data_IF_391484016954
#
_entry.id   IF_391484016954
#
_cell.length_a   1.000
_cell.length_b   1.000
_cell.length_c   1.000
_cell.angle_alpha   90.00
_cell.angle_beta   90.00
_cell.angle_gamma   90.00
#
_symmetry.space_group_name_H-M   'P 1'
#
loop_
_entity.id
_entity.type
_entity.pdbx_description
1 polymer ?
#
# COMPACT_ATOMS: atom_id res chain seq x y z
N UNK A 1 -36.79 36.76 -0.12
CA UNK A 1 -36.50 37.23 2.07
C UNK A 1 -36.78 36.20 2.93
N UNK A 2 -35.89 35.10 3.00
CA UNK A 2 -35.75 34.35 4.11
C UNK A 2 -36.03 34.87 5.26
N UNK A 3 -37.36 34.30 6.20
CA UNK A 3 -37.34 34.67 7.46
C UNK A 3 -36.66 33.49 8.29
N UNK A 4 -35.38 34.74 8.56
CA UNK A 4 -34.50 33.68 9.70
C UNK A 4 -34.85 34.07 11.01
N UNK A 5 -36.20 34.34 10.93
CA UNK A 5 -36.57 34.37 12.41
C UNK A 5 -37.98 32.99 12.63
N UNK A 6 -37.85 31.89 11.60
CA UNK A 6 -38.24 30.50 11.57
C UNK A 6 -37.61 29.40 11.41
N UNK A 7 -36.12 30.09 11.48
CA UNK A 7 -35.33 28.48 11.42
C UNK A 7 -34.97 27.32 12.72
N UNK A 8 -35.61 28.24 13.73
CA UNK A 8 -35.48 27.28 15.09
C UNK A 8 -36.18 26.05 14.49
N UNK A 9 -37.87 26.57 14.02
CA UNK A 9 -39.03 25.37 13.73
C UNK A 9 -38.26 24.81 12.57
N UNK A 10 -37.83 24.89 11.91
CA UNK A 10 -37.29 23.70 10.83
C UNK A 10 -36.63 22.86 11.34
N UNK A 11 -37.21 21.74 11.46
CA UNK A 11 -36.35 20.04 11.28
C UNK A 11 -35.64 19.99 10.47
N UNK A 12 -34.48 19.78 10.53
CA UNK A 12 -33.42 19.80 9.63
C UNK A 12 -33.12 17.96 9.00
N UNK A 13 -33.18 17.82 7.90
CA UNK A 13 -33.50 17.01 7.23
C UNK A 13 -32.49 15.77 8.28
N UNK A 14 -33.09 14.37 8.14
CA UNK A 14 -31.70 13.43 8.48
C UNK A 14 -30.38 13.41 7.79
N UNK A 15 -29.30 13.48 8.69
CA UNK A 15 -27.93 13.53 8.15
C UNK A 15 -27.47 15.18 7.97
N UNK A 16 -28.32 16.14 8.03
CA UNK A 16 -28.29 17.52 7.48
C UNK A 16 -26.92 17.42 8.14
N UNK A 17 -26.60 17.77 9.45
CA UNK A 17 -25.54 18.22 10.55
C UNK A 17 -24.64 17.10 10.27
N UNK A 18 -24.38 15.87 9.59
CA UNK A 18 -22.98 15.06 9.02
C UNK A 18 -22.57 15.32 7.62
N UNK A 19 -23.29 15.83 6.88
CA UNK A 19 -23.49 16.64 5.42
C UNK A 19 -22.44 17.72 5.52
N UNK A 20 -23.34 18.64 6.60
CA UNK A 20 -22.26 19.51 6.56
C UNK A 20 -21.04 19.83 7.12
N UNK A 21 -20.95 19.00 8.07
CA UNK A 21 -19.65 18.58 8.78
C UNK A 21 -18.49 17.84 7.66
N UNK A 22 -19.17 17.03 6.69
CA UNK A 22 -18.34 16.36 5.63
C UNK A 22 -17.63 17.68 4.64
N UNK A 23 -18.68 18.58 4.27
CA UNK A 23 -19.06 19.46 3.35
C UNK A 23 -17.53 20.61 3.78
N UNK A 24 -17.70 20.87 5.16
CA UNK A 24 -17.12 22.15 5.78
C UNK A 24 -15.95 21.32 6.26
N UNK A 25 -15.27 20.26 5.87
CA UNK A 25 -14.17 19.46 5.96
C UNK A 25 -13.30 19.11 7.61
N UNK A 26 -15.07 19.04 7.99
CA UNK A 26 -14.62 18.84 9.71
C UNK A 26 -14.45 17.50 10.11
N UNK A 27 -15.11 16.74 9.12
CA UNK A 27 -15.09 14.74 9.27
C UNK A 27 -14.90 14.37 8.25
N UNK A 28 -14.06 13.51 8.02
CA UNK A 28 -14.52 11.94 7.19
C UNK A 28 -15.17 11.85 6.67
N UNK A 29 -15.58 11.31 5.11
CA UNK A 29 -16.85 10.52 4.88
C UNK A 29 -16.36 9.57 4.73
N UNK A 30 -17.28 8.36 4.69
CA UNK A 30 -17.18 6.97 3.87
C UNK A 30 -18.18 6.30 3.83
N UNK A 31 -18.18 5.04 2.85
CA UNK A 31 -19.03 4.14 1.72
C UNK A 31 -18.39 3.32 2.30
N UNK A 32 -19.11 1.80 1.68
CA UNK A 32 -18.74 1.07 1.18
C UNK A 32 -18.28 0.63 -0.27
N UNK A 33 -17.45 0.20 -0.80
CA UNK A 33 -17.23 -0.18 -2.26
C UNK A 33 -16.98 -1.47 -2.27
N UNK A 34 -17.30 -1.98 -3.09
CA UNK A 34 -17.03 -3.48 -3.86
C UNK A 34 -15.94 -3.30 -4.84
N UNK A 35 -15.32 -4.04 -4.00
CA UNK A 35 -13.79 -4.27 -4.88
C UNK A 35 -13.51 -5.61 -5.71
N UNK A 36 -12.74 -6.16 -6.08
CA UNK A 36 -11.67 -7.42 -6.11
C UNK A 36 -11.21 -8.15 -5.11
N UNK A 37 -11.33 -7.54 -3.98
CA UNK A 37 -10.63 -7.96 -2.55
C UNK A 37 -12.01 -8.34 -1.45
N UNK A 38 -13.05 -7.94 -2.25
CA UNK A 38 -14.42 -8.06 -1.87
C UNK A 38 -15.11 -6.93 -1.09
N UNK A 39 -15.94 -6.46 -0.50
CA UNK A 39 -16.47 -5.07 0.20
C UNK A 39 -15.29 -4.31 0.83
N UNK A 40 -15.43 -3.33 1.00
CA UNK A 40 -13.91 -2.48 1.41
C UNK A 40 -14.70 -0.94 2.44
N UNK A 41 -14.33 -0.84 3.52
CA UNK A 41 -14.81 0.63 3.90
C UNK A 41 -13.78 1.55 3.61
N UNK A 42 -14.21 2.63 3.02
CA UNK A 42 -13.27 4.02 2.64
C UNK A 42 -13.83 4.64 2.76
N UNK A 43 -12.84 5.72 3.96
CA UNK A 43 -12.93 6.69 4.33
C UNK A 43 -12.13 7.46 3.25
N UNK A 44 -12.42 8.88 3.27
CA UNK A 44 -11.63 10.56 2.44
C UNK A 44 -12.36 11.59 2.76
N UNK A 45 -11.87 12.37 2.76
CA UNK A 45 -11.74 13.56 2.53
C UNK A 45 -11.38 15.08 1.23
N UNK A 46 -11.61 16.24 1.48
CA UNK A 46 -10.79 16.65 0.50
C UNK A 46 -9.47 17.06 -0.07
N UNK A 47 -8.19 16.24 1.17
CA UNK A 47 -7.29 15.60 0.97
C UNK A 47 -7.12 14.42 0.00
N UNK A 48 -8.03 13.59 0.33
CA UNK A 48 -7.89 12.23 -0.49
C UNK A 48 -8.45 11.04 0.56
N UNK A 49 -8.15 10.04 0.01
CA UNK A 49 -8.45 8.64 0.88
C UNK A 49 -7.26 8.79 2.18
N UNK A 50 -7.88 8.39 3.33
CA UNK A 50 -7.64 8.67 4.16
C UNK A 50 -7.34 7.34 5.73
N UNK A 51 -8.53 6.69 5.07
CA UNK A 51 -8.57 5.15 5.91
C UNK A 51 -9.12 4.14 4.88
N UNK A 52 -8.61 2.74 4.97
CA UNK A 52 -9.62 1.96 4.22
C UNK A 52 -9.73 0.81 5.25
N UNK A 53 -10.71 -0.05 5.14
CA UNK A 53 -10.44 -1.79 5.62
C UNK A 53 -11.80 -2.38 5.10
N UNK A 54 -11.49 -3.82 5.17
CA UNK A 54 -12.83 -4.77 5.40
C UNK A 54 -13.21 -4.46 6.85
N UNK A 55 -13.93 -4.76 6.61
CA UNK A 55 -14.47 -4.78 7.91
C UNK A 55 -16.07 -5.62 8.22
N UNK A 56 -16.54 -5.99 9.14
CA UNK A 56 -17.49 -6.85 9.10
C UNK A 56 -18.85 -6.08 9.07
N UNK A 57 -18.99 -4.53 9.71
CA UNK A 57 -19.70 -4.06 10.01
C UNK A 57 -19.41 -2.54 9.52
N UNK A 58 -20.54 -1.64 9.69
CA UNK A 58 -20.38 0.00 9.39
C UNK A 58 -19.55 0.27 10.81
N UNK A 59 -20.46 -0.36 12.12
CA UNK A 59 -19.82 -0.27 13.85
C UNK A 59 -18.21 -0.02 13.97
N UNK A 60 -18.13 -1.06 13.27
CA UNK A 60 -16.49 -1.71 13.78
C UNK A 60 -15.64 -0.83 13.13
N UNK A 61 -15.92 -0.51 11.42
CA UNK A 61 -15.22 0.50 11.10
C UNK A 61 -15.36 1.87 11.61
N UNK A 62 -16.15 2.26 11.93
CA UNK A 62 -16.51 3.38 12.55
C UNK A 62 -15.54 3.83 13.70
N UNK A 63 -15.69 2.61 15.14
CA UNK A 63 -14.73 2.56 16.24
C UNK A 63 -13.43 2.62 15.71
N UNK A 64 -12.85 1.22 15.47
CA UNK A 64 -11.66 1.13 14.39
C UNK A 64 -11.16 3.29 13.71
N UNK A 65 -12.25 2.94 13.10
CA UNK A 65 -11.47 5.02 12.77
C UNK A 65 -11.29 5.48 13.81
N UNK A 66 -12.00 5.97 14.50
CA UNK A 66 -12.00 6.83 16.12
C UNK A 66 -11.26 6.56 16.39
N UNK A 67 -10.67 5.30 16.81
CA UNK A 67 -9.68 4.80 17.75
C UNK A 67 -8.28 4.84 17.55
N UNK A 68 -8.04 4.78 16.43
CA UNK A 68 -6.66 4.88 15.32
C UNK A 68 -6.85 5.87 14.78
N UNK A 69 -7.52 6.64 14.14
CA UNK A 69 -7.67 7.74 13.24
C UNK A 69 -7.62 9.30 14.10
N UNK A 70 -8.49 8.88 15.05
CA UNK A 70 -9.14 9.91 16.03
C UNK A 70 -9.72 11.41 15.19
N UNK A 71 -10.56 10.95 14.35
CA UNK A 71 -11.20 12.09 13.49
C UNK A 71 -12.83 11.65 13.40
N UNK A 72 -13.34 12.81 13.26
CA UNK A 72 -14.64 12.66 13.33
C UNK A 72 -15.02 11.97 11.67
N UNK A 73 -15.78 11.02 11.72
CA UNK A 73 -16.09 9.96 10.80
C UNK A 73 -18.44 10.40 10.35
N UNK A 74 -18.20 10.39 9.08
CA UNK A 74 -20.15 10.30 8.91
C UNK A 74 -19.91 9.62 7.37
N UNK A 75 -21.08 8.66 7.92
CA UNK A 75 -21.27 7.73 6.71
C UNK A 75 -22.25 8.91 5.22
N UNK A 76 -21.23 8.76 3.99
CA UNK A 76 -22.36 9.65 3.23
C UNK A 76 -22.04 8.77 1.89
N UNK A 77 -22.81 9.40 0.26
CA UNK A 77 -22.61 8.92 -1.15
C UNK A 77 -21.36 9.52 -1.67
N UNK A 78 -20.84 8.38 -1.73
CA UNK A 78 -19.60 9.11 -2.92
C UNK A 78 -19.29 9.75 -3.65
N UNK A 79 -18.32 10.51 -3.80
CA UNK A 79 -18.13 11.60 -4.64
C UNK A 79 -18.37 10.89 -6.10
N UNK A 80 -18.70 11.43 -6.95
CA UNK A 80 -19.00 10.86 -8.70
C UNK A 80 -17.35 10.73 -9.01
N UNK A 81 -17.32 9.78 -9.52
CA UNK A 81 -15.78 8.91 -10.15
C UNK A 81 -14.82 8.38 -9.17
N UNK A 82 -15.23 8.46 -7.86
CA UNK A 82 -14.21 7.58 -6.28
C UNK A 82 -14.26 6.01 -6.81
N UNK A 83 -15.25 5.53 -7.17
CA UNK A 83 -15.52 3.91 -7.67
C UNK A 83 -14.22 3.72 -8.15
N UNK A 84 -14.24 4.38 -9.76
CA UNK A 84 -13.67 4.04 -10.65
C UNK A 84 -12.01 4.29 -10.32
N UNK A 85 -12.04 5.25 -9.52
CA UNK A 85 -10.65 5.95 -9.04
C UNK A 85 -9.83 4.87 -8.34
N UNK A 86 -10.90 4.39 -7.18
CA UNK A 86 -10.72 3.16 -6.05
C UNK A 86 -9.94 1.70 -6.74
N UNK A 87 -10.71 1.48 -8.04
CA UNK A 87 -10.42 0.42 -8.87
C UNK A 87 -9.00 0.42 -10.06
N UNK A 88 -9.07 1.82 -10.65
CA UNK A 88 -7.92 2.34 -10.77
C UNK A 88 -6.57 1.86 -9.82
N UNK A 89 -6.89 2.44 -8.87
CA UNK A 89 -5.34 1.94 -7.95
C UNK A 89 -5.31 0.79 -7.40
N UNK A 90 -6.33 -0.25 -7.48
CA UNK A 90 -5.39 -1.32 -6.75
C UNK A 90 -5.71 -2.31 -8.24
N UNK A 91 -5.88 -2.13 -9.40
CA UNK A 91 -5.36 -2.57 -10.60
C UNK A 91 -3.85 -1.89 -11.02
N UNK A 92 -3.59 -0.76 -10.26
CA UNK A 92 -2.43 -0.30 -10.16
C UNK A 92 -2.22 0.46 -11.48
N UNK A 93 -3.34 1.05 -12.19
CA UNK A 93 -3.31 1.71 -13.57
C UNK A 93 -3.05 3.49 -13.12
N UNK A 94 -4.18 3.81 -12.22
CA UNK A 94 -3.67 4.93 -11.61
C UNK A 94 -3.58 5.51 -10.01
N UNK A 95 -2.51 6.37 -9.86
CA UNK A 95 -2.03 6.40 -8.29
C UNK A 95 -3.15 7.76 -7.85
N UNK A 96 -4.03 7.40 -6.85
CA UNK A 96 -4.92 8.24 -6.39
C UNK A 96 -4.28 8.95 -4.60
N UNK A 97 -4.37 10.01 -4.47
CA UNK A 97 -3.95 10.84 -3.60
C UNK A 97 -4.41 10.36 -2.04
N UNK A 98 -3.64 10.43 -0.97
CA UNK A 98 -3.89 10.18 0.36
C UNK A 98 -3.53 11.02 1.36
N UNK A 99 -4.56 10.96 2.48
CA UNK A 99 -4.41 12.11 3.83
C UNK A 99 -3.98 11.54 4.38
N UNK A 100 -2.19 11.49 4.75
CA UNK A 100 -1.24 10.69 5.93
C UNK A 100 -1.28 11.57 7.33
N UNK A 101 -1.93 12.61 7.28
CA UNK A 101 -1.83 13.79 8.78
C UNK A 101 -2.43 12.40 9.66
N UNK A 102 -1.77 13.30 10.92
CA UNK A 102 -1.75 12.13 11.97
C UNK A 102 -0.70 11.38 12.02
N UNK A 103 -0.04 10.46 10.95
CA UNK A 103 0.74 9.70 10.74
C UNK A 103 2.70 10.65 11.27
N UNK A 104 3.08 9.94 12.04
CA UNK A 104 4.81 10.43 12.21
C UNK A 104 5.45 10.52 10.78
N UNK A 105 6.09 11.73 10.80
CA UNK A 105 6.76 12.25 9.50
C UNK A 105 7.79 10.89 8.70
N UNK A 106 8.00 9.64 9.87
CA UNK A 106 8.88 8.31 9.88
C UNK A 106 7.87 7.52 8.83
N UNK A 107 6.58 7.41 9.67
CA UNK A 107 5.61 6.86 8.91
C UNK A 107 5.31 7.00 7.71
N UNK A 108 4.85 8.40 7.79
CA UNK A 108 4.47 8.83 6.29
C UNK A 108 5.55 8.40 5.13
N UNK A 109 6.82 8.79 5.63
CA UNK A 109 7.94 8.56 4.91
C UNK A 109 7.98 6.76 3.83
N UNK A 110 7.46 6.22 4.79
CA UNK A 110 7.96 4.48 4.79
C UNK A 110 6.62 4.17 3.43
N UNK A 111 5.55 4.28 3.83
CA UNK A 111 3.84 4.47 3.41
C UNK A 111 4.05 5.25 2.11
N UNK A 112 4.84 6.58 1.81
CA UNK A 112 5.08 7.08 0.25
C UNK A 112 6.05 6.33 -0.19
N UNK A 113 6.76 5.53 0.00
CA UNK A 113 7.82 4.56 -0.20
C UNK A 113 7.30 3.36 -0.83
N UNK A 114 6.55 2.75 -0.16
CA UNK A 114 5.69 1.46 -0.60
C UNK A 114 4.40 1.73 -1.41
N UNK A 115 4.08 2.70 -1.81
CA UNK A 115 3.49 3.08 -3.04
C UNK A 115 4.47 3.20 -4.36
N UNK A 116 5.48 3.28 -4.28
CA UNK A 116 6.26 3.25 -5.32
C UNK A 116 6.35 1.49 -5.90
N UNK A 117 6.19 0.52 -4.97
CA UNK A 117 6.13 -0.95 -5.42
C UNK A 117 5.15 -1.22 -6.26
N UNK A 118 5.68 -1.47 -7.95
CA UNK A 118 4.58 -1.59 -8.61
C UNK A 118 3.65 -3.17 -8.35
N UNK A 119 2.72 -2.83 -8.78
CA UNK A 119 1.69 -4.21 -9.04
C UNK A 119 1.99 -5.38 -9.36
N UNK A 120 2.58 -6.78 -8.44
CA UNK A 120 3.38 -7.83 -8.98
C UNK A 120 4.48 -7.77 -8.54
N UNK A 121 5.27 -6.97 -8.00
CA UNK A 121 6.34 -6.71 -7.79
C UNK A 121 6.70 -6.41 -5.80
N UNK A 122 7.23 -7.36 -5.58
CA UNK A 122 7.95 -7.25 -4.11
C UNK A 122 9.24 -6.66 -3.61
N UNK A 123 9.01 -6.06 -2.69
CA UNK A 123 10.47 -5.37 -1.71
C UNK A 123 10.78 -6.06 -0.43
N UNK A 124 12.04 -6.00 -0.03
CA UNK A 124 12.41 -6.70 1.43
C UNK A 124 11.93 -5.30 2.08
N UNK A 125 11.55 -5.42 3.63
CA UNK A 125 11.79 -4.07 4.48
C UNK A 125 12.84 -3.56 4.29
N UNK A 126 14.01 -3.94 4.16
CA UNK A 126 15.26 -2.79 4.26
C UNK A 126 15.04 -2.64 2.86
N UNK A 127 14.80 -2.71 2.27
CA UNK A 127 15.28 -1.89 0.71
C UNK A 127 14.26 -0.39 1.42
N UNK A 128 13.03 -0.57 1.93
CA UNK A 128 12.12 0.91 2.10
C UNK A 128 13.07 1.53 3.26
N UNK A 129 13.58 0.72 4.35
CA UNK A 129 14.08 1.05 5.23
C UNK A 129 15.55 2.24 4.78
N UNK A 130 16.26 1.49 3.49
CA UNK A 130 17.59 2.25 2.83
C UNK A 130 16.82 3.35 1.79
N UNK A 131 15.72 3.07 1.43
CA UNK A 131 15.33 4.61 0.46
C UNK A 131 14.73 5.74 1.38
N UNK A 132 14.18 5.75 2.56
CA UNK A 132 14.32 6.89 3.33
C UNK A 132 14.96 7.40 4.16
N UNK A 133 16.20 7.08 3.92
CA UNK A 133 17.71 7.20 4.29
C UNK A 133 17.99 6.67 5.91
N UNK A 134 17.35 5.51 6.39
CA UNK A 134 17.42 5.21 7.56
C UNK A 134 17.34 3.30 7.54
N UNK A 135 18.53 2.71 6.94
CA UNK A 135 19.00 1.46 6.85
C UNK A 135 18.56 0.86 7.75
N UNK A 136 19.35 1.09 9.26
CA UNK A 136 19.06 0.30 10.51
C UNK A 136 17.49 0.00 10.66
N UNK A 137 16.61 0.54 9.93
CA UNK A 137 15.32 1.36 10.58
C UNK A 137 14.58 -0.15 10.15
N UNK A 138 14.93 -1.09 9.74
CA UNK A 138 13.94 -2.25 9.62
C UNK A 138 12.88 -2.42 10.33
N UNK A 139 13.08 -2.95 11.51
CA UNK A 139 11.85 -3.28 12.49
C UNK A 139 11.22 -1.70 12.36
N UNK A 140 10.99 -0.88 12.27
CA UNK A 140 10.38 0.10 12.85
C UNK A 140 9.68 0.63 11.26
N UNK A 141 10.05 0.51 10.24
CA UNK A 141 9.49 -0.10 9.00
C UNK A 141 8.36 -0.82 8.89
N UNK A 142 8.84 -2.38 9.62
CA UNK A 142 7.59 -3.27 9.96
C UNK A 142 6.38 -2.47 10.79
N UNK A 143 7.00 -2.03 11.43
CA UNK A 143 5.69 -1.48 12.56
C UNK A 143 4.92 -0.54 11.71
N UNK A 144 5.45 0.46 11.66
CA UNK A 144 4.84 1.23 10.38
C UNK A 144 3.73 0.94 9.22
N UNK A 145 4.20 0.14 8.57
CA UNK A 145 3.29 -0.89 7.44
C UNK A 145 2.20 -1.89 7.97
N UNK A 146 2.58 -2.25 9.43
CA UNK A 146 1.58 -3.45 10.08
C UNK A 146 0.31 -1.71 10.72
N UNK A 147 0.79 -0.52 11.06
CA UNK A 147 0.18 0.06 11.39
C UNK A 147 -0.39 1.43 10.11
N UNK A 148 -0.66 0.63 8.93
CA UNK A 148 -1.15 1.52 7.53
C UNK A 148 -2.31 1.73 8.09
N UNK A 149 -2.99 3.01 7.82
CA UNK A 149 -4.72 3.03 7.75
C UNK A 149 -4.98 2.48 6.43
N UNK A 150 -4.06 2.35 5.29
CA UNK A 150 -4.89 2.30 4.15
C UNK A 150 -4.45 1.36 3.55
N UNK A 151 -4.64 0.04 4.22
CA UNK A 151 -4.54 -1.55 3.61
C UNK A 151 -4.77 -1.61 2.00
N UNK A 152 -4.01 -2.07 1.37
CA UNK A 152 -4.95 -2.64 -0.40
C UNK A 152 -4.24 -1.50 -1.32
N UNK A 153 -4.76 -0.08 -0.77
CA UNK A 153 -4.62 1.15 -1.76
C UNK A 153 -2.94 1.56 -1.39
N UNK A 154 -2.48 1.57 -0.46
CA UNK A 154 -1.34 1.87 0.14
C UNK A 154 -0.29 0.42 0.26
N UNK A 155 0.55 -0.38 -0.48
CA UNK A 155 0.57 -2.16 -0.91
C UNK A 155 1.67 -2.28 0.11
N UNK A 156 1.36 -2.29 1.53
CA UNK A 156 1.73 -2.81 2.43
C UNK A 156 1.96 -4.60 2.17
N UNK A 157 1.61 -5.53 1.65
CA UNK A 157 1.57 -6.51 1.35
C UNK A 157 2.78 -6.62 0.53
N UNK A 158 3.08 -5.71 -0.66
CA UNK A 158 3.79 -6.38 -1.28
C UNK A 158 5.51 -5.71 -1.16
N UNK A 159 5.70 -5.58 0.67
CA UNK A 159 6.97 -5.64 1.20
C UNK A 159 6.46 -7.30 2.18
N UNK A 160 8.21 -7.84 1.96
CA UNK A 160 8.16 -9.18 2.62
C UNK A 160 9.66 -9.25 3.13
N UNK A 161 9.61 -10.29 3.62
CA UNK A 161 11.15 -10.76 4.27
C UNK A 161 12.16 -11.41 3.06
N UNK A 162 13.68 -11.11 3.55
CA UNK A 162 14.20 -11.11 2.74
C UNK A 162 14.25 -12.63 2.57
N UNK A 163 13.98 -13.27 3.87
CA UNK A 163 14.01 -15.08 3.19
C UNK A 163 12.50 -15.17 2.63
N UNK A 164 11.90 -14.57 2.06
CA UNK A 164 10.68 -15.17 1.31
C UNK A 164 9.58 -15.62 2.17
N UNK A 165 9.68 -15.48 3.68
CA UNK A 165 8.67 -15.86 4.41
C UNK A 165 8.02 -14.57 4.02
N UNK A 166 6.12 -15.37 4.04
CA UNK A 166 5.06 -14.07 4.02
C UNK A 166 4.81 -13.97 5.58
N UNK A 167 5.31 -12.75 6.42
CA UNK A 167 4.50 -12.82 7.43
C UNK A 167 3.59 -12.19 7.53
N UNK A 168 3.09 -11.91 9.01
CA UNK A 168 1.61 -11.35 9.63
C UNK A 168 1.63 -10.16 8.66
N UNK A 169 0.20 -9.53 8.41
CA UNK A 169 -0.51 -8.75 7.13
C UNK A 169 -1.77 -7.90 8.17
N UNK A 170 -1.46 -6.59 8.47
CA UNK A 170 -2.67 -6.08 8.86
C UNK A 170 -4.38 -5.89 8.59
N UNK A 171 -3.87 -6.07 6.60
CA UNK A 171 -4.98 -6.60 6.14
C UNK A 171 -5.84 -7.47 6.11
N UNK A 172 -5.38 -8.56 7.28
CA UNK A 172 -6.37 -9.71 7.64
C UNK A 172 -5.33 -10.87 7.50
N UNK A 173 -4.16 -11.19 8.08
CA UNK A 173 -3.30 -12.06 8.11
C UNK A 173 -2.66 -12.59 6.74
N UNK A 174 -1.58 -13.65 7.50
CA UNK A 174 -0.46 -13.68 6.50
C UNK A 174 -0.77 -15.02 4.81
N UNK A 175 -2.47 -15.12 4.98
CA UNK A 175 -3.04 -15.58 4.26
C UNK A 175 -3.70 -14.80 3.03
N UNK A 176 -4.35 -13.65 3.96
CA UNK A 176 -4.80 -12.91 3.13
C UNK A 176 -3.48 -11.98 1.84
N UNK A 177 -2.36 -11.74 2.36
CA UNK A 177 -1.35 -11.37 2.13
C UNK A 177 -0.78 -12.15 1.02
N UNK A 178 -0.96 -13.47 1.09
CA UNK A 178 -0.49 -14.70 -0.09
C UNK A 178 -1.10 -14.63 -0.99
N UNK A 179 -2.56 -14.61 -0.59
CA UNK A 179 -3.54 -14.72 -2.30
C UNK A 179 -3.73 -13.05 -2.29
N UNK A 180 -3.57 -11.83 -2.09
CA UNK A 180 -3.71 -11.15 -2.92
C UNK A 180 -2.36 -10.81 -3.62
N UNK A 181 -0.98 -11.42 -3.53
CA UNK A 181 0.22 -11.62 -3.99
C UNK A 181 0.09 -12.26 -5.20
N UNK A 182 -0.24 -13.78 -5.26
CA UNK A 182 -1.03 -14.18 -5.88
C UNK A 182 -1.98 -13.64 -7.00
N UNK A 183 -3.23 -12.74 -6.76
CA UNK A 183 -3.42 -11.88 -7.37
C UNK A 183 -3.04 -10.92 -7.97
N UNK A 184 -1.92 -10.55 -8.00
CA UNK A 184 -1.13 -9.49 -8.31
C UNK A 184 0.03 -10.30 -9.46
N UNK A 185 -0.52 -11.15 -9.47
CA UNK A 185 0.59 -11.95 -10.58
C UNK A 185 1.88 -12.88 -10.24
N UNK A 186 2.15 -12.72 -8.73
CA UNK A 186 3.63 -13.07 -7.90
C UNK A 186 3.07 -14.47 -7.61
N UNK A 187 4.61 -15.48 -8.82
CA UNK A 187 4.81 -16.21 -8.24
C UNK A 187 5.39 -16.94 -6.73
N UNK A 188 4.92 -17.07 -5.74
CA UNK A 188 5.28 -17.07 -4.66
C UNK A 188 6.14 -18.49 -3.94
N UNK A 189 5.87 -19.49 -4.66
CA UNK A 189 6.74 -20.47 -5.11
C UNK A 189 8.50 -20.26 -5.30
N UNK A 190 8.49 -20.02 -6.53
CA UNK A 190 9.83 -19.51 -7.10
C UNK A 190 10.48 -18.31 -6.38
N UNK A 191 9.64 -17.58 -5.60
CA UNK A 191 10.17 -16.77 -4.45
C UNK A 191 10.99 -17.17 -3.29
N UNK A 192 9.97 -17.82 -2.85
CA UNK A 192 10.33 -18.61 -1.74
C UNK A 192 11.31 -19.82 -2.09
N UNK A 193 11.49 -20.88 -3.27
CA UNK A 193 12.67 -21.38 -3.13
C UNK A 193 14.07 -20.69 -3.73
N UNK A 194 13.79 -19.77 -4.32
CA UNK A 194 15.30 -18.37 -4.70
C UNK A 194 15.54 -18.37 -2.89
N UNK A 195 14.61 -17.79 -1.99
CA UNK A 195 14.88 -17.22 -1.06
C UNK A 195 15.60 -18.30 -0.25
N UNK A 196 14.83 -19.94 0.02
CA UNK A 196 15.43 -20.93 0.73
C UNK A 196 16.95 -21.26 0.37
N UNK A 197 17.06 -20.99 -1.20
CA UNK A 197 18.45 -21.23 -1.92
C UNK A 197 19.53 -20.29 -1.32
N UNK A 198 19.31 -19.07 -0.91
CA UNK A 198 19.88 -18.24 -0.42
C UNK A 198 19.85 -17.09 -1.34
N UNK A 199 19.44 -16.88 -2.87
CA UNK A 199 19.33 -16.64 -3.47
C UNK A 199 18.15 -15.14 -3.67
N UNK A 200 19.20 -14.04 -3.75
CA UNK A 200 18.37 -12.87 -3.21
C UNK A 200 18.48 -11.68 -4.48
N UNK A 201 19.55 -11.79 -5.81
CA UNK A 201 19.09 -11.34 -6.94
C UNK A 201 19.23 -12.16 -8.36
N UNK A 202 18.61 -11.77 -9.24
CA UNK A 202 19.23 -12.24 -10.69
C UNK A 202 19.47 -11.17 -11.71
N UNK A 203 20.68 -11.51 -12.23
CA UNK A 203 21.46 -10.73 -13.27
C UNK A 203 20.53 -11.14 -14.44
N UNK A 204 20.96 -10.39 -15.85
CA UNK A 204 20.47 -11.18 -17.21
C UNK A 204 21.90 -11.16 -18.05
N UNK A 205 22.19 -11.84 -18.09
CA UNK A 205 23.46 -12.17 -19.48
C UNK A 205 23.81 -11.14 -20.17
N UNK A 206 22.44 -10.74 -20.91
CA UNK A 206 22.99 -9.85 -22.04
C UNK A 206 23.01 -8.61 -21.62
N UNK A 207 22.47 -8.26 -20.60
CA UNK A 207 22.32 -6.82 -19.94
C UNK A 207 23.89 -6.33 -18.58
N UNK A 208 24.12 -7.74 -18.64
CA UNK A 208 24.82 -7.38 -17.25
C UNK A 208 24.18 -6.59 -15.80
N UNK A 209 23.08 -6.56 -16.07
CA UNK A 209 22.04 -5.88 -15.03
C UNK A 209 21.39 -7.21 -14.05
N UNK A 210 21.53 -6.43 -12.81
CA UNK A 210 20.69 -7.57 -11.39
C UNK A 210 19.70 -6.42 -11.23
N UNK A 211 18.62 -7.35 -10.84
CA UNK A 211 17.46 -7.01 -9.69
C UNK A 211 16.75 -8.06 -9.10
N UNK A 212 15.77 -7.24 -8.13
CA UNK A 212 15.01 -8.02 -7.47
C UNK A 212 14.48 -9.28 -8.16
N UNK A 213 13.80 -10.47 -8.04
CA UNK A 213 13.30 -11.98 -8.86
C UNK A 213 11.96 -11.09 -9.63
N UNK A 214 11.20 -10.26 -8.90
CA UNK A 214 9.86 -9.76 -9.03
C UNK A 214 10.05 -8.70 -10.12
N UNK A 215 10.73 -8.25 -10.60
CA UNK A 215 11.13 -6.84 -11.35
C UNK A 215 10.25 -6.97 -12.49
N UNK A 216 9.99 -6.24 -12.78
CA UNK A 216 9.71 -6.15 -14.05
C UNK A 216 10.41 -5.92 -15.33
N UNK A 217 11.31 -5.43 -15.31
CA UNK A 217 12.39 -5.66 -16.42
C UNK A 217 13.07 -6.42 -16.57
N UNK A 218 13.50 -7.47 -15.30
CA UNK A 218 14.40 -8.98 -15.47
C UNK A 218 13.61 -9.07 -15.77
N UNK A 219 12.23 -9.54 -15.04
CA UNK A 219 11.25 -10.80 -15.44
C UNK A 219 10.80 -11.03 -17.08
N UNK A 220 11.49 -10.43 -17.92
CA UNK A 220 10.84 -9.94 -19.46
C UNK A 220 12.13 -11.07 -20.08
N UNK A 221 13.53 -11.27 -20.11
CA UNK A 221 14.34 -12.16 -20.25
C UNK A 221 13.87 -13.27 -20.02
N UNK A 222 14.39 -14.20 -21.29
CA UNK A 222 13.95 -15.57 -21.17
C UNK A 222 14.79 -16.57 -19.84
N UNK A 223 14.04 -17.36 -19.08
CA UNK A 223 15.01 -18.02 -17.76
C UNK A 223 16.43 -18.63 -18.15
N UNK A 224 16.42 -19.12 -19.23
CA UNK A 224 18.09 -19.27 -19.65
C UNK A 224 19.08 -18.47 -19.35
N UNK A 225 18.44 -16.89 -19.64
CA UNK A 225 19.92 -16.01 -19.56
C UNK A 225 19.72 -15.30 -18.06
N UNK A 226 18.90 -16.39 -17.39
CA UNK A 226 19.52 -16.00 -15.57
C UNK A 226 20.37 -15.96 -15.33
N UNK A 227 21.41 -15.56 -14.25
CA UNK A 227 22.43 -15.79 -13.23
C UNK A 227 22.33 -15.40 -11.71
N UNK A 228 21.91 -16.15 -10.87
CA UNK A 228 21.63 -15.85 -9.59
C UNK A 228 22.91 -15.41 -8.72
N UNK A 229 22.65 -14.32 -7.92
CA UNK A 229 23.17 -13.88 -6.89
C UNK A 229 22.64 -14.04 -5.24
N UNK A 230 23.77 -14.24 -4.36
CA UNK A 230 23.03 -14.01 -2.92
C UNK A 230 23.35 -12.84 -2.37
N UNK A 231 24.01 -12.26 -2.96
CA UNK A 231 24.10 -10.45 -2.50
C UNK A 231 24.55 -9.28 -3.63
N UNK A 232 24.86 -8.51 -2.92
CA UNK A 232 25.06 -7.25 -4.42
C UNK A 232 27.27 -7.00 -4.25
N UNK A 233 27.11 -7.69 -3.37
CA UNK A 233 28.85 -8.22 -3.83
C UNK A 233 28.88 -8.81 -4.72
N UNK A 234 28.75 -9.90 -4.59
CA UNK A 234 28.61 -11.09 -5.78
C UNK A 234 28.29 -10.52 -7.01
N UNK A 235 26.99 -10.13 -7.11
CA UNK A 235 26.76 -9.16 -8.86
C UNK A 235 27.89 -8.42 -8.84
N UNK A 236 28.49 -7.76 -8.57
CA UNK A 236 29.34 -6.53 -8.43
C UNK A 236 30.26 -7.52 -9.32
N UNK A 237 31.11 -8.21 -8.63
CA UNK A 237 32.40 -8.95 -8.98
C UNK A 237 32.12 -10.02 -10.02
N UNK A 238 31.16 -10.00 -10.50
CA UNK A 238 30.90 -10.61 -11.67
C UNK A 238 30.81 -9.82 -12.58
N UNK A 239 31.05 -8.43 -12.56
CA UNK A 239 30.62 -7.63 -13.62
C UNK A 239 28.95 -6.86 -13.88
N UNK A 240 28.05 -7.81 -13.02
CA UNK A 240 26.91 -6.75 -12.91
C UNK A 240 26.66 -5.81 -12.14
N UNK A 241 25.81 -4.75 -12.92
CA UNK A 241 25.18 -3.45 -12.42
C UNK A 241 24.10 -3.22 -12.03
N UNK A 242 23.58 -3.05 -10.98
CA UNK A 242 22.60 -2.62 -10.72
C UNK A 242 21.43 -2.38 -11.36
N UNK A 243 19.92 -2.72 -10.84
CA UNK A 243 18.94 -2.27 -12.11
C UNK A 243 18.48 -0.89 -11.59
N UNK A 244 18.38 0.24 -12.11
CA UNK A 244 18.24 1.56 -11.61
C UNK A 244 15.99 1.83 -11.46
N UNK A 245 15.64 0.68 -12.02
CA UNK A 245 14.35 0.90 -11.84
C UNK A 245 13.99 -0.18 -10.37
N UNK A 246 14.16 -1.24 -9.93
CA UNK A 246 13.64 -1.76 -9.14
C UNK A 246 14.75 -1.67 -7.94
N UNK A 247 15.90 -0.85 -8.29
CA UNK A 247 17.00 -0.41 -6.96
C UNK A 247 17.25 -1.80 -5.92
N UNK A 248 17.95 -2.32 -6.33
CA UNK A 248 18.31 -3.77 -5.61
C UNK A 248 19.21 -4.13 -5.07
N UNK A 249 20.27 -2.36 -4.65
CA UNK A 249 21.46 -1.87 -4.18
C UNK A 249 21.91 -0.16 -4.16
N UNK A 250 22.75 -0.02 -3.27
CA UNK A 250 22.98 1.44 -3.92
C UNK A 250 23.65 1.56 -4.63
N UNK A 251 22.95 3.19 -5.49
CA UNK A 251 23.68 3.82 -6.27
C UNK A 251 25.01 4.42 -5.55
N UNK A 252 26.37 3.61 -6.32
CA UNK A 252 27.38 3.87 -6.16
C UNK A 252 27.56 5.09 -6.90
#
# INVERSE_FOLDING_TARGET
MFDLKRLGDVKAPPGFAERVLAQAGMADSYAVFETVLGPVYVAWNRLGVSAAMRSKSSAEFEQWFREDIGRRLVQADPPAGLASRIEDQLQGKRRMQFDLRGLTPFSQAVLRKTLEIPRGQVRPYGWIAREIGHPAAVRAVGTALANNPIPYFIPCHRVIRSDGVIGNYGGGGPEAKKNILTLEGVQLKRLQDLARAGLRYEGVRSTRVFCFPTCYHGRAARQENFVFFHDEGEARAAGYRPCKHCRPAEVA
#
